data_IF_427788680730
#
_entry.id   IF_427788680730
#
_cell.length_a   1.000
_cell.length_b   1.000
_cell.length_c   1.000
_cell.angle_alpha   90.00
_cell.angle_beta   90.00
_cell.angle_gamma   90.00
#
_symmetry.space_group_name_H-M   'P 1'
#
loop_
_entity.id
_entity.type
_entity.pdbx_description
1 polymer ?
#
# COMPACT_ATOMS: atom_id res chain seq x y z
N UNK A 1 -48.09 -17.22 22.20
CA UNK A 1 -47.12 -17.69 20.90
C UNK A 1 -46.30 -16.34 21.61
N UNK A 2 -45.73 -16.24 23.04
CA UNK A 2 -44.64 -15.50 23.32
C UNK A 2 -43.36 -15.41 24.02
N UNK A 3 -44.02 -16.88 24.88
CA UNK A 3 -42.81 -17.99 26.13
C UNK A 3 -41.91 -18.42 25.76
N UNK A 4 -42.02 -19.42 24.02
CA UNK A 4 -41.52 -20.05 23.16
C UNK A 4 -40.37 -19.50 22.70
N UNK A 5 -40.10 -18.24 22.76
CA UNK A 5 -39.12 -17.10 22.12
C UNK A 5 -37.72 -17.00 22.89
N UNK A 6 -38.11 -17.20 24.59
CA UNK A 6 -37.20 -16.59 25.35
C UNK A 6 -36.40 -18.01 25.52
N UNK A 7 -36.39 -19.33 25.04
CA UNK A 7 -35.47 -20.47 25.32
C UNK A 7 -34.40 -20.42 24.35
N UNK A 8 -34.60 -20.24 23.13
CA UNK A 8 -33.36 -20.11 22.34
C UNK A 8 -32.84 -18.82 22.07
N UNK A 9 -33.05 -17.80 23.09
CA UNK A 9 -31.73 -16.90 23.26
C UNK A 9 -31.02 -17.05 24.52
N UNK A 10 -30.55 -18.58 24.86
CA UNK A 10 -29.42 -19.07 26.11
C UNK A 10 -28.47 -19.79 25.45
N UNK A 11 -28.92 -20.11 24.24
CA UNK A 11 -27.76 -21.69 24.14
C UNK A 11 -26.51 -20.81 23.18
N UNK A 12 -27.02 -19.07 22.57
CA UNK A 12 -25.91 -18.40 21.69
C UNK A 12 -24.78 -18.12 22.47
N UNK A 13 -24.68 -18.52 23.53
CA UNK A 13 -23.23 -17.59 24.14
C UNK A 13 -22.17 -18.21 24.90
N UNK A 14 -22.33 -20.09 24.60
CA UNK A 14 -21.34 -20.78 24.96
C UNK A 14 -20.54 -21.05 24.11
N UNK A 15 -20.23 -20.07 22.85
CA UNK A 15 -19.62 -20.87 21.60
C UNK A 15 -18.34 -19.71 21.72
N UNK A 16 -17.59 -19.66 22.63
CA UNK A 16 -16.09 -19.28 22.22
C UNK A 16 -15.10 -19.91 23.64
N UNK A 17 -14.66 -20.77 24.07
CA UNK A 17 -13.95 -20.62 25.20
C UNK A 17 -12.80 -21.37 25.23
N UNK A 18 -11.96 -21.87 23.85
CA UNK A 18 -10.99 -22.51 23.27
C UNK A 18 -9.74 -21.64 23.69
N UNK A 19 -9.14 -21.74 25.27
CA UNK A 19 -7.87 -21.17 25.63
C UNK A 19 -7.12 -22.09 24.86
N UNK A 20 -6.71 -22.17 23.32
CA UNK A 20 -6.23 -23.20 23.20
C UNK A 20 -4.92 -22.03 22.72
N UNK A 21 -4.00 -21.58 23.88
CA UNK A 21 -2.70 -20.91 23.55
C UNK A 21 -1.40 -21.65 23.05
N UNK A 22 -2.04 -22.75 22.31
CA UNK A 22 -0.94 -23.54 21.45
C UNK A 22 -1.02 -23.40 20.08
N UNK A 23 -0.01 -22.83 19.14
CA UNK A 23 0.21 -22.57 18.00
C UNK A 23 -0.26 -23.46 17.60
N UNK A 24 -0.81 -24.40 16.24
CA UNK A 24 -1.21 -25.22 15.39
C UNK A 24 0.29 -25.65 14.72
N UNK A 25 1.25 -25.35 15.39
CA UNK A 25 2.50 -26.13 14.29
C UNK A 25 2.38 -27.58 14.29
N UNK A 26 2.24 -28.40 13.52
CA UNK A 26 2.67 -29.79 13.42
C UNK A 26 3.92 -29.60 13.06
N UNK A 27 4.46 -30.33 14.21
CA UNK A 27 5.57 -30.56 13.88
C UNK A 27 6.63 -31.59 13.02
N UNK A 28 5.43 -32.10 12.52
CA UNK A 28 5.65 -33.01 11.48
C UNK A 28 5.60 -32.93 10.14
N UNK A 29 5.55 -31.13 10.54
CA UNK A 29 5.07 -30.09 8.59
C UNK A 29 6.40 -29.20 8.65
N UNK A 30 7.17 -30.07 9.30
CA UNK A 30 8.75 -29.19 9.12
C UNK A 30 9.61 -29.17 7.36
N UNK A 31 9.50 -28.18 6.78
CA UNK A 31 9.82 -28.53 5.18
C UNK A 31 11.41 -28.82 5.62
N UNK A 32 11.65 -29.97 4.33
CA UNK A 32 13.21 -30.27 4.37
C UNK A 32 14.36 -29.36 4.57
N UNK A 33 15.21 -29.37 5.59
CA UNK A 33 16.29 -28.09 5.15
C UNK A 33 17.23 -27.84 3.22
N UNK A 34 16.75 -26.92 3.39
CA UNK A 34 17.15 -26.44 1.54
C UNK A 34 18.46 -26.39 1.19
N UNK A 35 19.05 -26.64 2.29
CA UNK A 35 20.20 -25.93 2.45
C UNK A 35 20.72 -24.71 2.19
N UNK A 36 19.48 -23.88 1.75
CA UNK A 36 19.79 -22.45 1.49
C UNK A 36 19.72 -21.52 2.74
N UNK A 37 20.71 -20.55 2.53
CA UNK A 37 20.83 -19.70 4.64
C UNK A 37 19.60 -18.86 4.04
N UNK A 38 19.64 -19.17 5.11
CA UNK A 38 17.86 -18.00 5.78
C UNK A 38 18.06 -17.00 5.29
N UNK A 39 17.15 -16.15 4.59
CA UNK A 39 17.57 -14.46 4.22
C UNK A 39 17.80 -14.03 5.97
N UNK A 40 18.94 -13.06 5.69
CA UNK A 40 19.72 -11.86 6.78
C UNK A 40 18.66 -10.95 7.41
N UNK A 41 18.20 -10.96 8.38
CA UNK A 41 17.42 -9.45 9.27
C UNK A 41 18.29 -8.37 9.36
N UNK A 42 17.83 -7.51 7.84
CA UNK A 42 17.98 -6.03 8.19
C UNK A 42 17.31 -5.10 9.30
N UNK A 43 18.14 -4.89 10.21
CA UNK A 43 17.98 -3.69 10.53
C UNK A 43 17.87 -2.27 10.66
N UNK A 44 16.97 -1.05 10.96
CA UNK A 44 16.84 0.22 10.53
C UNK A 44 16.94 1.07 11.68
N UNK A 45 17.54 2.37 11.28
CA UNK A 45 17.57 3.55 12.46
C UNK A 45 17.21 4.26 11.64
N UNK A 46 16.26 5.48 12.35
CA UNK A 46 15.43 6.47 12.17
C UNK A 46 16.69 7.40 12.12
N UNK A 47 16.69 8.55 10.82
CA UNK A 47 18.29 9.31 11.05
C UNK A 47 17.37 10.71 10.27
N UNK A 48 16.00 10.73 10.05
CA UNK A 48 15.38 11.80 9.91
C UNK A 48 14.03 11.11 9.68
N UNK A 49 12.85 12.43 10.25
CA UNK A 49 11.69 12.37 9.76
C UNK A 49 11.06 13.60 8.99
N UNK A 50 10.42 13.34 8.06
CA UNK A 50 10.08 14.20 7.23
C UNK A 50 8.78 14.48 7.17
N UNK A 51 7.89 15.49 7.21
CA UNK A 51 6.23 15.62 7.04
C UNK A 51 5.86 15.06 5.85
N UNK A 52 4.35 14.02 5.84
CA UNK A 52 4.00 13.37 4.62
C UNK A 52 2.34 14.06 4.77
N UNK A 53 1.89 13.74 3.27
CA UNK A 53 0.44 14.37 3.52
C UNK A 53 -0.66 12.83 3.74
N UNK A 54 -1.01 13.06 5.16
CA UNK A 54 -2.07 12.05 5.47
C UNK A 54 -2.83 11.53 4.87
N UNK A 55 -3.23 11.84 4.04
CA UNK A 55 -4.63 11.77 2.24
C UNK A 55 -3.73 11.17 2.03
N UNK A 56 -2.62 10.86 1.59
CA UNK A 56 -1.68 10.51 0.73
C UNK A 56 -1.84 9.05 0.47
N UNK A 57 -2.60 8.19 -0.29
CA UNK A 57 -2.63 6.28 -0.54
C UNK A 57 -1.18 6.34 -1.10
N UNK A 58 0.07 6.11 -0.63
CA UNK A 58 1.29 6.03 -1.56
C UNK A 58 0.83 4.57 -2.36
N UNK A 59 1.30 4.58 -3.43
CA UNK A 59 1.10 3.49 -4.01
C UNK A 59 2.63 3.05 -5.24
N UNK A 60 3.25 4.63 -5.47
CA UNK A 60 4.83 4.83 -5.78
C UNK A 60 5.47 5.97 -5.60
N UNK A 61 6.71 5.48 -5.20
CA UNK A 61 7.65 6.78 -4.54
C UNK A 61 9.01 6.80 -5.14
N UNK A 62 9.53 7.81 -5.76
CA UNK A 62 11.07 7.79 -6.39
C UNK A 62 11.62 8.98 -5.35
N UNK A 63 12.41 8.91 -5.73
CA UNK A 63 13.49 10.31 -5.21
C UNK A 63 14.26 10.54 -6.60
N UNK A 64 14.14 11.84 -7.22
CA UNK A 64 14.86 12.19 -9.05
C UNK A 64 15.14 13.82 -8.57
N UNK A 65 16.80 13.79 -9.02
CA UNK A 65 17.04 14.90 -8.91
C UNK A 65 16.32 16.35 -7.73
N UNK A 66 16.58 15.48 -6.33
CA UNK A 66 16.14 16.22 -5.38
C UNK A 66 15.17 16.45 -5.01
N UNK A 67 13.71 16.14 -6.05
CA UNK A 67 12.50 16.40 -5.48
C UNK A 67 11.61 14.52 -5.42
N UNK A 68 10.87 14.64 -4.21
CA UNK A 68 10.27 13.48 -4.63
C UNK A 68 8.94 13.36 -5.54
N UNK A 69 8.77 12.24 -6.37
CA UNK A 69 7.69 12.15 -7.22
C UNK A 69 6.88 10.73 -6.27
N UNK A 70 5.64 10.84 -6.42
CA UNK A 70 4.38 10.20 -5.67
C UNK A 70 3.51 9.43 -6.47
N UNK A 71 3.29 8.33 -6.60
CA UNK A 71 1.30 7.97 -6.95
C UNK A 71 0.95 7.73 -5.78
N UNK A 72 -0.33 8.72 -6.19
CA UNK A 72 -1.38 7.84 -4.61
C UNK A 72 -2.38 7.44 -5.79
N UNK A 73 -2.92 6.25 -4.66
CA UNK A 73 -3.89 5.12 -5.35
C UNK A 73 -5.26 5.63 -4.21
N UNK A 74 -6.38 6.28 -5.41
CA UNK A 74 -7.59 5.96 -5.02
C UNK A 74 -8.69 6.20 -5.80
N UNK A 75 -10.15 5.49 -6.08
CA UNK A 75 -10.46 5.38 -7.38
C UNK A 75 -11.40 7.00 -7.42
N UNK A 76 -11.26 7.68 -8.44
CA UNK A 76 -11.38 9.22 -8.76
C UNK A 76 -10.50 10.17 -8.01
N UNK A 77 -9.36 9.95 -6.96
CA UNK A 77 -8.34 10.58 -6.47
C UNK A 77 -6.87 10.58 -6.52
N UNK A 78 -6.91 9.47 -7.53
CA UNK A 78 -5.31 9.36 -7.75
C UNK A 78 -4.54 10.62 -8.55
N UNK A 79 -3.58 10.35 -7.74
CA UNK A 79 -2.77 11.38 -8.90
C UNK A 79 -1.54 11.06 -8.84
N UNK A 80 -0.13 12.05 -9.79
CA UNK A 80 1.18 11.78 -9.37
C UNK A 80 1.18 13.27 -8.64
N UNK A 81 2.26 13.40 -8.11
CA UNK A 81 2.83 14.54 -7.23
C UNK A 81 4.41 14.65 -7.30
N UNK A 82 4.42 16.19 -7.63
CA UNK A 82 6.39 16.53 -7.01
C UNK A 82 5.93 17.03 -5.93
N UNK A 83 6.67 16.37 -5.26
CA UNK A 83 7.33 17.34 -3.57
C UNK A 83 8.16 17.71 -3.46
N UNK A 84 8.66 18.74 -2.31
CA UNK A 84 9.75 18.54 -2.03
C UNK A 84 9.82 17.43 -0.69
N UNK A 85 10.44 17.09 -0.43
CA UNK A 85 10.22 15.52 0.61
C UNK A 85 11.10 15.86 1.88
N UNK A 86 11.71 17.58 2.27
CA UNK A 86 11.62 17.99 3.42
C UNK A 86 10.92 18.33 4.04
N UNK A 87 9.92 19.29 3.41
CA UNK A 87 8.64 19.53 4.15
C UNK A 87 7.57 19.05 3.53
N UNK A 88 7.86 18.35 3.22
CA UNK A 88 6.10 17.21 2.39
C UNK A 88 5.33 18.56 1.31
N UNK A 89 6.01 19.45 1.48
CA UNK A 89 5.02 20.16 0.51
C UNK A 89 4.63 19.94 -1.31
N UNK A 90 3.60 19.74 -1.71
CA UNK A 90 3.07 19.70 -3.11
C UNK A 90 3.21 20.34 -4.08
N UNK A 91 4.48 20.70 -4.81
CA UNK A 91 4.85 21.63 -5.78
C UNK A 91 4.22 21.85 -6.92
N UNK A 92 3.52 19.99 -7.45
CA UNK A 92 3.01 20.28 -8.38
C UNK A 92 1.91 18.68 -8.39
N UNK A 93 0.50 18.60 -8.95
CA UNK A 93 0.25 17.59 -8.36
C UNK A 93 -0.89 17.54 -9.87
N UNK A 94 -0.70 16.20 -10.38
CA UNK A 94 -1.98 15.79 -11.79
C UNK A 94 -2.77 14.89 -11.59
N UNK A 95 -3.73 15.13 -11.19
CA UNK A 95 -5.22 14.27 -10.88
C UNK A 95 -5.33 13.12 -12.16
N UNK A 96 -5.48 12.18 -11.38
CA UNK A 96 -5.70 10.97 -12.61
C UNK A 96 -6.50 9.99 -12.59
N UNK A 97 -7.57 9.96 -11.19
CA UNK A 97 -7.73 9.11 -10.73
C UNK A 97 -9.67 9.50 -11.52
N UNK A 98 -9.82 7.68 -11.83
CA UNK A 98 -11.09 8.21 -12.55
C UNK A 98 -12.16 6.76 -11.60
N UNK A 99 -12.96 6.55 -12.25
CA UNK A 99 -14.03 5.67 -11.50
C UNK A 99 -13.52 3.83 -12.30
N UNK A 100 -12.52 4.05 -13.71
CA UNK A 100 -11.81 2.96 -13.65
C UNK A 100 -10.14 3.17 -13.84
N UNK A 101 -9.63 3.68 -13.15
CA UNK A 101 -8.26 4.44 -12.96
C UNK A 101 -8.12 4.47 -11.85
N UNK A 102 -7.58 3.73 -11.54
CA UNK A 102 -5.92 3.80 -9.90
C UNK A 102 -5.28 3.65 -10.02
N UNK A 103 -4.02 4.44 -9.84
CA UNK A 103 -2.28 5.14 -9.87
C UNK A 103 -1.99 3.95 -8.76
N UNK A 104 -0.92 3.10 -9.09
CA UNK A 104 -0.04 2.19 -9.36
C UNK A 104 1.13 2.81 -8.86
N UNK A 105 2.73 2.10 -8.84
CA UNK A 105 3.65 1.73 -8.89
C UNK A 105 4.11 2.93 -10.10
N UNK A 106 5.27 3.99 -9.29
CA UNK A 106 5.96 4.65 -10.38
C UNK A 106 7.62 4.70 -11.17
N UNK A 107 8.15 4.50 -11.56
CA UNK A 107 9.33 4.92 -12.27
C UNK A 107 9.96 5.95 -12.85
N UNK A 108 11.42 6.45 -12.88
CA UNK A 108 11.25 7.63 -13.98
C UNK A 108 12.58 6.28 -14.82
N UNK A 109 12.61 6.59 -16.15
CA UNK A 109 13.55 6.44 -17.00
C UNK A 109 13.92 6.75 -18.32
N UNK A 110 14.87 7.82 -18.75
CA UNK A 110 15.10 8.25 -19.99
C UNK A 110 14.01 9.49 -20.00
N UNK A 111 13.99 10.36 -18.66
CA UNK A 111 13.69 11.70 -18.61
C UNK A 111 11.86 11.50 -19.10
N UNK A 112 11.51 10.44 -18.20
CA UNK A 112 9.95 10.06 -18.55
C UNK A 112 9.48 9.64 -17.25
N UNK A 113 8.71 9.66 -16.84
CA UNK A 113 7.79 8.35 -15.62
C UNK A 113 6.70 7.88 -16.07
N UNK A 114 7.08 6.90 -15.67
CA UNK A 114 6.23 5.24 -15.83
C UNK A 114 5.34 5.67 -15.05
N UNK A 115 3.77 5.28 -14.70
CA UNK A 115 2.93 5.14 -13.86
C UNK A 115 1.99 3.84 -14.35
N UNK A 116 2.02 2.72 -13.54
CA UNK A 116 1.30 1.78 -13.80
C UNK A 116 -0.13 1.82 -13.08
N UNK A 117 -1.51 1.23 -13.50
CA UNK A 117 -2.46 1.39 -12.47
C UNK A 117 -3.00 0.35 -12.53
N UNK A 118 -3.86 0.24 -11.69
CA UNK A 118 -4.31 -1.33 -11.04
C UNK A 118 -5.52 -1.35 -11.67
N UNK A 119 -5.19 -2.71 -12.51
CA UNK A 119 -6.58 -4.08 -12.90
C UNK A 119 -6.57 -3.29 -14.23
N UNK A 120 -6.34 -2.34 -14.64
CA UNK A 120 -6.91 -1.35 -15.84
C UNK A 120 -5.59 -1.92 -17.19
N UNK A 121 -4.45 -2.24 -16.62
CA UNK A 121 -3.57 -2.65 -17.72
C UNK A 121 -3.20 -1.61 -18.50
N UNK A 122 -3.31 -0.54 -17.94
CA UNK A 122 -2.79 0.70 -18.67
C UNK A 122 -1.50 1.36 -17.92
N UNK A 123 -0.42 2.30 -18.55
CA UNK A 123 0.65 2.68 -18.56
C UNK A 123 0.62 4.03 -18.90
N UNK A 124 0.73 5.17 -17.79
CA UNK A 124 0.83 6.18 -18.47
C UNK A 124 1.91 6.60 -18.41
N UNK A 125 2.52 7.69 -19.06
CA UNK A 125 3.84 7.72 -19.69
C UNK A 125 4.03 9.32 -20.03
N UNK A 126 4.72 10.38 -18.88
CA UNK A 126 5.12 11.59 -18.72
C UNK A 126 5.95 12.16 -19.12
N UNK A 127 6.31 13.28 -19.67
CA UNK A 127 7.61 13.88 -19.16
C UNK A 127 7.54 14.69 -18.07
N UNK A 128 9.00 13.79 -17.47
CA UNK A 128 9.48 14.15 -15.99
C UNK A 128 9.50 15.23 -15.25
N UNK A 129 9.76 16.42 -16.31
CA UNK A 129 9.59 17.74 -16.18
C UNK A 129 8.19 18.46 -16.16
N UNK A 130 7.23 17.64 -17.10
CA UNK A 130 5.71 18.44 -17.08
C UNK A 130 4.77 16.78 -16.85
N UNK A 131 4.69 17.19 -16.15
CA UNK A 131 3.39 15.78 -15.29
C UNK A 131 1.83 16.23 -15.52
N UNK A 132 1.56 17.11 -15.86
CA UNK A 132 0.01 17.69 -16.29
C UNK A 132 -0.54 16.84 -17.25
N UNK A 133 0.30 16.15 -18.58
CA UNK A 133 -0.44 14.89 -19.20
C UNK A 133 0.65 13.95 -19.42
N UNK A 134 -0.25 12.91 -19.63
CA UNK A 134 1.03 11.78 -19.85
C UNK A 134 1.14 11.62 -21.57
#
# INVERSE_FOLDING_TARGET
MKRLFTLVMIISFFSCNNNDSNPSSDPDIAPPPSGIKAPVNLGFAVVAEFPHDTSAYTQGLELHNGKMYESTGDWENSSIRITDHRSGKVLQKHPMGTREIFGEGITILKGKLYQLTWQSNIVYVYDVNNINKP
#
